data_IF_733600320310
#
_entry.id   IF_733600320310
#
_cell.length_a   1.000
_cell.length_b   1.000
_cell.length_c   1.000
_cell.angle_alpha   90.00
_cell.angle_beta   90.00
_cell.angle_gamma   90.00
#
_symmetry.space_group_name_H-M   'P 1'
#
loop_
_entity.id
_entity.type
_entity.pdbx_description
1 polymer ?
#
# COMPACT_ATOMS: atom_id res chain seq x y z
N UNK A 1 8.31 13.21 -9.18
CA UNK A 1 8.17 13.86 -8.08
C UNK A 1 8.43 13.83 -7.07
N UNK A 2 9.40 14.51 -6.28
CA UNK A 2 10.12 14.51 -4.73
C UNK A 2 8.71 14.67 -3.61
N UNK A 3 8.69 13.49 -2.99
CA UNK A 3 7.93 13.53 -1.59
C UNK A 3 8.81 14.02 -0.54
N UNK A 4 7.73 14.96 0.19
CA UNK A 4 8.78 15.73 1.77
C UNK A 4 7.32 14.69 2.51
N UNK A 5 7.45 13.83 2.95
CA UNK A 5 6.29 13.02 4.15
C UNK A 5 6.27 14.21 4.82
N UNK A 6 4.76 14.45 4.92
CA UNK A 6 4.20 15.42 5.60
C UNK A 6 4.92 17.53 6.11
N UNK A 7 5.70 17.27 4.50
CA UNK A 7 6.31 18.43 4.34
C UNK A 7 7.47 18.75 5.24
N UNK A 8 7.73 17.40 5.82
CA UNK A 8 9.39 17.19 6.03
C UNK A 8 10.39 17.36 5.00
N UNK A 9 11.22 18.55 5.25
CA UNK A 9 11.99 18.91 4.23
C UNK A 9 13.19 17.87 4.40
N UNK A 10 13.84 17.76 5.67
CA UNK A 10 14.96 17.32 5.70
C UNK A 10 15.64 15.99 4.96
N UNK A 11 16.52 15.48 4.97
CA UNK A 11 16.54 14.27 3.38
C UNK A 11 16.19 13.15 4.25
N UNK A 12 16.20 12.74 5.71
CA UNK A 12 15.67 11.45 5.82
C UNK A 12 14.21 11.72 5.97
N UNK A 13 13.33 12.39 5.54
CA UNK A 13 11.79 12.53 5.01
C UNK A 13 11.71 12.45 3.65
N UNK A 14 12.96 12.58 2.66
CA UNK A 14 12.55 13.10 1.42
C UNK A 14 12.42 11.60 0.74
N UNK A 15 11.78 11.36 -0.76
CA UNK A 15 12.09 10.36 -1.08
C UNK A 15 12.08 10.85 -2.38
N UNK A 16 12.50 10.29 -3.43
CA UNK A 16 12.36 10.56 -5.10
C UNK A 16 11.84 9.08 -5.88
N UNK A 17 11.69 9.40 -6.81
CA UNK A 17 11.37 8.62 -7.78
C UNK A 17 9.80 7.61 -7.71
N UNK A 18 9.09 8.29 -6.90
CA UNK A 18 8.12 7.58 -6.52
C UNK A 18 6.85 7.81 -7.55
N UNK A 19 6.32 6.77 -8.08
CA UNK A 19 5.30 6.49 -9.19
C UNK A 19 3.91 6.69 -8.31
N UNK A 20 3.71 6.20 -7.36
CA UNK A 20 2.92 6.27 -6.44
C UNK A 20 2.93 5.67 -4.81
N UNK A 21 2.38 6.01 -3.97
CA UNK A 21 2.92 6.84 -2.91
C UNK A 21 1.72 6.91 -1.46
N UNK A 22 1.38 6.25 -0.55
CA UNK A 22 0.82 6.83 0.65
C UNK A 22 1.48 6.37 2.10
N UNK A 23 1.51 7.98 2.62
CA UNK A 23 2.08 7.95 3.52
C UNK A 23 0.98 8.36 5.03
N UNK A 24 1.35 7.44 5.94
CA UNK A 24 0.53 8.14 7.34
C UNK A 24 1.24 8.32 8.33
N UNK A 25 0.47 9.18 9.69
CA UNK A 25 1.07 9.79 10.55
C UNK A 25 0.53 9.07 11.39
N UNK A 26 0.69 8.33 12.46
CA UNK A 26 -0.22 7.58 13.41
C UNK A 26 0.14 8.33 14.83
N UNK A 27 -0.46 8.53 15.75
CA UNK A 27 0.40 8.85 17.27
C UNK A 27 -0.76 8.09 18.50
N UNK A 28 -0.51 7.47 18.90
CA UNK A 28 -0.38 6.51 20.65
C UNK A 28 -0.59 7.32 21.97
N UNK A 29 -1.62 7.49 22.04
CA UNK A 29 -1.64 8.23 23.38
C UNK A 29 -1.46 7.17 24.39
N UNK A 30 -0.94 7.72 25.60
CA UNK A 30 -1.37 6.84 26.81
C UNK A 30 -1.64 7.16 28.08
N UNK A 31 -2.39 7.19 28.88
CA UNK A 31 -2.97 8.24 30.01
C UNK A 31 -3.63 7.26 31.32
N UNK A 32 -3.28 7.39 32.44
CA UNK A 32 -4.49 7.10 33.33
C UNK A 32 -5.07 7.87 33.92
N UNK A 33 -6.47 7.12 33.94
CA UNK A 33 -7.76 7.43 34.53
C UNK A 33 -8.15 6.91 35.62
N UNK A 34 -8.55 7.82 36.35
CA UNK A 34 -9.14 7.38 37.77
C UNK A 34 -10.77 6.41 37.25
N UNK A 35 -10.98 5.40 37.20
CA UNK A 35 -12.52 4.88 37.69
C UNK A 35 -12.63 4.42 38.95
N UNK A 36 -14.13 4.44 39.29
CA UNK A 36 -14.56 3.82 40.38
C UNK A 36 -14.68 2.74 40.22
N UNK A 37 -14.45 1.92 41.36
CA UNK A 37 -14.77 0.30 41.26
C UNK A 37 -16.09 0.04 42.30
N UNK A 38 -16.87 -0.23 41.74
CA UNK A 38 -18.15 -0.33 42.73
C UNK A 38 -18.19 -2.02 43.33
N UNK A 39 -17.69 -2.62 42.98
CA UNK A 39 -16.92 -4.02 44.15
C UNK A 39 -16.09 -3.77 44.83
N UNK A 40 -15.32 -3.13 44.93
CA UNK A 40 -14.53 -2.76 45.88
C UNK A 40 -14.94 -1.51 47.10
N UNK A 41 -15.59 -0.88 46.01
CA UNK A 41 -16.34 0.59 46.73
C UNK A 41 -15.28 1.74 46.73
N UNK A 42 -13.82 1.42 46.32
CA UNK A 42 -12.67 2.30 46.34
C UNK A 42 -12.70 3.15 44.81
N UNK A 43 -11.98 3.90 44.71
CA UNK A 43 -11.03 4.68 43.29
C UNK A 43 -9.99 4.27 43.04
N UNK A 44 -10.02 3.26 41.44
CA UNK A 44 -9.09 2.63 41.67
C UNK A 44 -8.59 3.63 39.96
N UNK A 45 -7.05 3.38 39.81
CA UNK A 45 -6.31 3.55 38.10
C UNK A 45 -6.37 2.31 37.50
N UNK A 46 -6.40 3.02 36.09
CA UNK A 46 -5.91 2.36 34.52
C UNK A 46 -5.28 2.79 33.77
N UNK A 47 -4.44 2.10 33.55
CA UNK A 47 -3.84 2.50 32.09
C UNK A 47 -4.31 2.60 30.87
N UNK A 48 -4.20 3.51 30.26
CA UNK A 48 -5.24 3.64 28.47
C UNK A 48 -4.64 4.26 27.66
N UNK A 49 -4.67 3.60 26.52
CA UNK A 49 -3.84 3.81 25.21
C UNK A 49 -5.18 3.65 24.35
N UNK A 50 -5.07 4.82 23.26
CA UNK A 50 -5.78 5.31 22.17
C UNK A 50 -4.98 5.36 21.03
N UNK A 51 -4.50 4.58 19.55
CA UNK A 51 -4.51 5.02 18.49
C UNK A 51 -5.21 5.77 17.61
N UNK A 52 -4.51 6.89 16.81
CA UNK A 52 -5.29 7.09 16.02
C UNK A 52 -4.50 7.75 14.80
N UNK A 53 -4.67 8.02 13.64
CA UNK A 53 -4.75 8.24 12.29
C UNK A 53 -4.53 10.00 12.65
N UNK A 54 -3.69 10.94 12.97
CA UNK A 54 -3.46 12.21 12.60
C UNK A 54 -3.56 12.82 11.13
N UNK A 55 -2.39 12.53 10.44
CA UNK A 55 -2.21 12.98 8.70
C UNK A 55 -2.23 11.71 7.76
N UNK A 56 -2.32 11.88 6.81
CA UNK A 56 -1.94 10.86 5.84
C UNK A 56 -2.07 11.82 4.50
N UNK A 57 -1.39 10.75 3.52
CA UNK A 57 -1.11 11.62 1.91
C UNK A 57 -1.01 10.55 1.42
N UNK A 58 -1.48 10.67 -0.01
CA UNK A 58 -1.42 9.85 -1.31
C UNK A 58 -0.95 10.20 -2.62
N UNK A 59 -0.31 9.49 -3.40
CA UNK A 59 0.08 10.32 -4.39
C UNK A 59 -0.07 9.05 -5.63
N UNK A 60 -0.43 9.13 -6.79
CA UNK A 60 -0.46 8.59 -7.92
C UNK A 60 -0.39 9.21 -9.15
N UNK A 61 0.90 8.82 -10.05
CA UNK A 61 0.99 9.34 -11.06
C UNK A 61 0.95 7.97 -12.35
N UNK A 62 0.77 8.66 -13.28
CA UNK A 62 0.36 7.76 -14.46
C UNK A 62 2.29 7.21 -14.42
N UNK A 63 2.61 5.96 -14.96
CA UNK A 63 4.21 5.57 -15.62
C UNK A 63 4.40 4.55 -16.82
N UNK A 64 5.29 4.34 -17.20
CA UNK A 64 5.63 2.93 -18.44
C UNK A 64 6.20 2.21 -17.56
N UNK A 65 5.88 0.94 -18.46
CA UNK A 65 6.23 -0.55 -17.92
C UNK A 65 7.01 -1.13 -19.20
N UNK A 66 8.14 -1.44 -18.34
CA UNK A 66 8.58 -2.25 -19.94
C UNK A 66 9.11 -3.71 -18.98
N UNK A 67 8.44 -4.06 -20.53
CA UNK A 67 8.17 -6.19 -20.41
C UNK A 67 9.57 -6.55 -20.80
N UNK A 68 10.48 -5.93 -21.61
CA UNK A 68 11.60 -6.76 -22.43
C UNK A 68 11.41 -6.05 -23.42
N UNK A 69 10.21 -6.02 -24.36
CA UNK A 69 10.09 -5.88 -25.93
C UNK A 69 9.84 -4.76 -26.12
N UNK A 70 9.30 -3.77 -25.21
CA UNK A 70 8.76 -2.48 -25.30
C UNK A 70 8.18 -2.08 -24.31
N UNK A 71 7.64 -0.76 -24.25
CA UNK A 71 7.27 -0.27 -23.16
C UNK A 71 5.20 -0.33 -23.39
N UNK A 72 4.61 -0.04 -22.14
CA UNK A 72 3.42 -0.06 -22.05
C UNK A 72 3.51 1.02 -21.42
N UNK A 73 1.97 1.87 -21.90
CA UNK A 73 1.63 3.19 -20.85
C UNK A 73 0.36 2.51 -19.51
N UNK A 74 0.42 2.98 -18.73
CA UNK A 74 -0.48 2.48 -17.58
C UNK A 74 -0.71 4.21 -17.21
N UNK A 75 -1.98 3.75 -17.23
CA UNK A 75 -2.93 4.99 -16.73
C UNK A 75 -3.26 4.49 -15.15
N UNK A 76 -2.11 4.81 -14.32
CA UNK A 76 -2.87 4.01 -12.38
C UNK A 76 -3.57 5.33 -12.13
N UNK A 77 -3.73 6.10 -12.15
CA UNK A 77 -5.07 6.54 -11.36
C UNK A 77 -6.48 6.09 -11.99
N UNK A 78 -6.48 5.18 -12.60
CA UNK A 78 -7.58 4.68 -13.24
C UNK A 78 -7.59 3.15 -12.50
N UNK A 79 -6.88 2.74 -11.70
CA UNK A 79 -7.02 1.55 -11.01
C UNK A 79 -7.53 2.23 -9.73
N UNK A 80 -8.84 1.24 -9.54
CA UNK A 80 -9.24 1.51 -7.77
C UNK A 80 -8.39 0.67 -7.12
N UNK A 81 -7.60 -0.72 -7.60
CA UNK A 81 -6.58 -1.69 -6.52
C UNK A 81 -5.36 -1.53 -6.66
N UNK A 82 -4.53 -0.60 -6.13
CA UNK A 82 -3.17 -0.57 -6.50
C UNK A 82 -2.61 -1.29 -5.11
N UNK A 83 -2.12 -2.18 -4.57
CA UNK A 83 -1.17 -2.91 -3.99
C UNK A 83 0.70 -2.22 -3.89
N UNK A 84 0.64 -1.99 -3.17
CA UNK A 84 1.95 -1.05 -2.96
C UNK A 84 3.13 -1.92 -2.47
N UNK A 85 2.72 -2.70 -1.88
CA UNK A 85 3.55 -3.68 -1.35
C UNK A 85 3.52 -3.32 0.57
N UNK A 86 4.63 -3.90 0.88
CA UNK A 86 4.93 -3.77 2.40
C UNK A 86 5.56 -1.99 2.37
N UNK A 87 5.49 -1.84 3.48
CA UNK A 87 6.45 -0.38 4.06
C UNK A 87 7.54 -0.34 3.43
N UNK A 88 8.18 0.55 2.96
CA UNK A 88 9.94 0.65 2.50
C UNK A 88 9.88 1.73 3.73
N UNK A 89 9.52 2.67 4.57
CA UNK A 89 10.61 3.21 5.48
C UNK A 89 9.30 3.38 6.32
N UNK A 90 9.70 3.43 7.98
CA UNK A 90 9.07 3.97 8.90
C UNK A 90 9.63 5.06 9.99
N UNK A 91 9.19 5.41 10.97
CA UNK A 91 9.85 5.92 11.82
C UNK A 91 9.17 5.93 13.29
N UNK A 92 9.24 6.22 14.38
CA UNK A 92 8.80 5.68 15.82
C UNK A 92 9.18 6.93 16.36
N UNK A 93 9.39 8.19 15.94
CA UNK A 93 9.96 9.43 16.87
C UNK A 93 9.00 10.45 16.35
N UNK A 94 8.85 11.91 17.07
CA UNK A 94 8.41 12.59 16.65
C UNK A 94 9.23 13.39 15.38
N UNK A 95 8.81 13.84 14.65
CA UNK A 95 9.07 14.72 13.06
C UNK A 95 10.12 15.59 13.16
N UNK A 96 11.16 16.29 12.71
CA UNK A 96 11.81 17.49 12.69
C UNK A 96 11.21 18.60 12.50
N UNK A 97 11.82 19.41 12.62
CA UNK A 97 11.41 21.41 13.12
C UNK A 97 10.92 21.68 12.51
N UNK A 98 10.73 20.94 10.89
CA UNK A 98 10.32 21.65 9.50
C UNK A 98 9.13 20.79 9.20
N UNK A 99 8.15 19.77 9.82
CA UNK A 99 6.97 19.11 9.71
C UNK A 99 6.20 19.99 11.05
N UNK A 100 4.95 19.37 10.95
CA UNK A 100 3.84 20.04 11.64
C UNK A 100 2.64 20.60 10.76
N UNK A 101 1.42 20.49 11.89
CA UNK A 101 1.58 20.78 13.22
C UNK A 101 1.66 18.75 13.77
N UNK A 102 1.96 18.94 15.48
CA UNK A 102 2.48 17.65 15.55
C UNK A 102 0.89 17.33 16.82
N UNK A 103 0.56 15.76 16.61
CA UNK A 103 -0.66 15.72 17.67
C UNK A 103 -0.67 16.04 19.03
N UNK A 104 -1.19 16.37 19.54
CA UNK A 104 -1.66 17.04 21.07
C UNK A 104 -2.67 15.74 21.69
N UNK A 105 -1.56 15.97 22.77
CA UNK A 105 -2.71 14.67 23.87
C UNK A 105 -4.36 15.39 24.35
N UNK A 106 -5.27 14.47 24.39
CA UNK A 106 -6.37 14.82 24.46
C UNK A 106 -6.32 14.78 26.36
N UNK A 107 -6.01 13.80 26.58
CA UNK A 107 -5.85 13.23 27.88
C UNK A 107 -5.07 13.55 28.94
N UNK A 108 -4.00 14.54 29.16
CA UNK A 108 -3.01 15.03 29.24
C UNK A 108 -1.50 13.57 29.35
N UNK A 109 -2.08 12.05 28.75
CA UNK A 109 -0.80 11.36 28.70
C UNK A 109 0.06 11.59 27.80
N UNK A 110 0.91 10.45 27.67
CA UNK A 110 2.42 10.30 26.86
C UNK A 110 1.62 10.31 25.23
N UNK A 111 2.49 10.73 24.49
CA UNK A 111 2.17 10.23 22.81
C UNK A 111 3.47 9.43 22.50
N UNK A 112 3.04 8.42 21.81
CA UNK A 112 4.07 7.70 20.63
C UNK A 112 3.56 8.14 19.27
N UNK A 113 4.63 8.68 18.22
CA UNK A 113 4.70 9.11 17.48
C UNK A 113 5.59 8.25 16.37
N UNK A 114 4.54 7.62 15.63
CA UNK A 114 4.62 6.84 14.37
C UNK A 114 4.36 7.14 12.79
N UNK A 115 5.31 7.06 11.98
CA UNK A 115 4.94 7.34 10.56
C UNK A 115 5.50 5.99 9.73
N UNK A 116 4.71 6.21 8.56
CA UNK A 116 4.66 4.68 7.66
C UNK A 116 4.90 5.58 6.50
N UNK A 117 5.52 4.83 5.25
CA UNK A 117 5.24 4.83 4.00
C UNK A 117 5.29 3.75 3.14
N UNK A 118 4.30 3.59 2.21
CA UNK A 118 4.17 2.75 1.31
C UNK A 118 4.08 3.23 0.03
N UNK A 119 5.11 2.60 -0.90
CA UNK A 119 5.41 3.00 -2.53
C UNK A 119 5.54 2.17 -3.34
N UNK A 120 5.22 2.55 -4.68
CA UNK A 120 5.66 2.13 -5.59
C UNK A 120 6.86 3.15 -6.51
N UNK A 121 8.05 2.69 -6.83
CA UNK A 121 9.29 3.24 -7.28
C UNK A 121 9.57 3.01 -8.68
N UNK A 122 9.87 4.19 -9.34
CA UNK A 122 10.34 3.79 -10.82
C UNK A 122 11.67 2.16 -10.38
N UNK A 123 11.80 1.47 -11.69
CA UNK A 123 12.25 0.17 -11.40
C UNK A 123 11.64 -0.81 -10.55
N UNK A 124 10.89 -0.71 -9.82
CA UNK A 124 10.16 -1.51 -9.05
C UNK A 124 9.43 -2.88 -10.15
N UNK A 125 9.68 -4.06 -9.66
CA UNK A 125 8.70 -4.85 -10.30
C UNK A 125 7.47 -4.49 -10.27
N UNK A 126 6.28 -4.69 -11.45
CA UNK A 126 4.94 -4.42 -11.21
C UNK A 126 4.27 -5.31 -11.75
N UNK A 127 3.35 -6.78 -10.74
CA UNK A 127 2.46 -6.99 -11.49
C UNK A 127 1.34 -6.60 -11.93
N UNK A 128 0.83 -6.27 -13.10
CA UNK A 128 -0.49 -5.29 -13.72
C UNK A 128 -0.95 -6.36 -14.36
N UNK A 129 -2.47 -6.00 -14.05
CA UNK A 129 -3.87 -6.84 -14.48
C UNK A 129 -4.39 -5.72 -15.20
N UNK A 130 -4.50 -5.18 -16.19
CA UNK A 130 -5.27 -3.81 -16.78
C UNK A 130 -6.39 -4.18 -18.49
N UNK A 131 -7.13 -3.41 -18.89
CA UNK A 131 -7.70 -3.51 -19.85
C UNK A 131 -7.25 -2.71 -20.98
N UNK A 132 -7.02 -3.18 -21.77
CA UNK A 132 -5.69 -2.64 -23.00
C UNK A 132 -6.96 -1.69 -23.72
N UNK A 133 -6.78 -0.17 -23.88
CA UNK A 133 -7.36 0.45 -24.86
C UNK A 133 -6.49 1.28 -25.72
N UNK A 134 -7.33 1.62 -26.94
CA UNK A 134 -6.68 2.51 -27.97
C UNK A 134 -6.69 3.81 -26.75
N UNK A 135 -5.32 4.85 -27.06
CA UNK A 135 -5.28 5.97 -26.67
C UNK A 135 -6.04 7.37 -27.46
N UNK A 136 -6.90 8.30 -26.81
CA UNK A 136 -7.58 8.99 -27.62
C UNK A 136 -6.84 9.63 -28.32
N UNK A 137 -6.88 10.01 -30.09
CA UNK A 137 -6.43 10.54 -31.06
C UNK A 137 -5.97 11.97 -30.99
N UNK A 138 -6.36 12.73 -29.65
CA UNK A 138 -5.80 13.63 -29.47
C UNK A 138 -4.26 13.35 -28.64
N UNK A 139 -3.93 12.57 -27.64
CA UNK A 139 -3.56 12.31 -26.76
C UNK A 139 -2.31 11.45 -27.64
N UNK A 140 -2.33 11.07 -29.01
CA UNK A 140 -1.24 10.37 -29.69
C UNK A 140 -0.26 11.15 -30.19
N UNK A 141 1.16 11.48 -29.57
CA UNK A 141 1.78 12.20 -30.08
C UNK A 141 2.38 12.08 -31.43
N UNK A 142 1.76 13.84 -31.70
CA UNK A 142 1.35 14.20 -33.43
C UNK A 142 2.87 15.07 -33.69
N UNK A 143 4.24 14.34 -33.44
CA UNK A 143 5.55 15.17 -34.09
C UNK A 143 6.87 14.48 -34.25
N UNK A 144 7.46 15.08 -35.41
CA UNK A 144 8.37 14.74 -36.28
C UNK A 144 9.35 13.57 -36.31
N UNK A 145 8.90 12.54 -35.24
CA UNK A 145 9.60 11.30 -36.46
C UNK A 145 8.31 10.83 -37.10
N UNK A 146 8.26 10.81 -38.24
CA UNK A 146 7.37 11.04 -39.18
C UNK A 146 6.59 8.84 -39.42
N UNK A 147 5.22 8.97 -39.64
CA UNK A 147 5.16 7.68 -40.10
C UNK A 147 5.06 6.56 -39.14
N UNK A 148 5.70 6.72 -37.75
CA UNK A 148 6.04 4.97 -37.23
C UNK A 148 5.07 5.08 -36.00
N UNK A 149 3.72 5.43 -36.13
CA UNK A 149 2.53 4.90 -35.31
C UNK A 149 2.67 2.93 -34.95
N UNK A 150 3.78 2.49 -35.15
CA UNK A 150 4.07 1.29 -34.88
C UNK A 150 3.97 0.81 -33.71
N UNK A 151 4.34 1.79 -32.65
CA UNK A 151 4.95 1.93 -31.76
C UNK A 151 3.82 1.50 -30.52
N UNK A 152 3.58 -0.04 -29.94
CA UNK A 152 2.49 -0.03 -29.10
C UNK A 152 2.44 0.90 -28.24
N UNK A 153 3.18 1.34 -27.21
CA UNK A 153 2.57 2.32 -26.30
C UNK A 153 2.72 3.79 -26.95
N UNK A 154 2.82 3.89 -27.75
CA UNK A 154 1.57 5.37 -28.09
C UNK A 154 0.43 5.24 -28.79
N UNK A 155 0.11 4.20 -28.84
CA UNK A 155 -1.25 3.76 -29.18
C UNK A 155 -2.21 3.16 -28.32
N UNK A 156 -1.40 2.32 -27.54
CA UNK A 156 -2.38 1.94 -26.87
C UNK A 156 -1.76 2.15 -25.14
N UNK A 157 -2.54 1.64 -23.74
CA UNK A 157 -2.60 2.26 -23.04
C UNK A 157 -3.14 0.70 -22.13
N UNK A 158 -2.85 0.63 -20.86
CA UNK A 158 -3.13 0.21 -19.75
C UNK A 158 -4.11 0.61 -18.96
N UNK A 159 -5.76 0.55 -18.75
CA UNK A 159 -6.56 1.19 -17.59
C UNK A 159 -7.17 0.47 -16.59
N UNK A 160 -7.37 0.74 -15.55
CA UNK A 160 -7.78 0.28 -14.48
C UNK A 160 -8.96 -0.44 -14.29
N UNK A 161 -9.97 -0.65 -15.71
CA UNK A 161 -10.90 -0.62 -15.50
C UNK A 161 -11.46 -2.24 -15.34
N UNK A 162 -12.49 -2.30 -14.92
CA UNK A 162 -12.68 -4.01 -14.75
C UNK A 162 -13.36 -4.81 -15.83
N UNK A 163 -13.88 -5.94 -16.12
CA UNK A 163 -14.86 -6.14 -17.02
C UNK A 163 -15.18 -7.93 -16.38
N UNK A 164 -16.10 -8.13 -17.13
CA UNK A 164 -17.30 -9.13 -16.20
C UNK A 164 -15.90 -10.59 -15.76
N UNK A 165 -15.74 -11.30 -14.69
CA UNK A 165 -14.53 -11.92 -14.21
C UNK A 165 -13.36 -12.12 -14.38
N UNK A 166 -12.82 -10.48 -14.48
CA UNK A 166 -11.57 -9.85 -14.37
C UNK A 166 -11.76 -8.62 -13.70
N UNK A 167 -10.64 -8.31 -12.58
CA UNK A 167 -10.48 -7.12 -11.86
C UNK A 167 -9.29 -6.86 -12.11
N UNK A 168 -9.23 -5.51 -12.76
CA UNK A 168 -8.29 -4.56 -12.78
C UNK A 168 -7.21 -4.42 -11.73
N UNK A 169 -6.05 -4.54 -11.26
CA UNK A 169 -5.25 -3.92 -10.54
C UNK A 169 -3.81 -4.45 -10.69
N UNK A 170 -2.87 -3.53 -9.40
CA UNK A 170 -1.64 -3.16 -9.86
C UNK A 170 -0.97 -3.90 -8.32
N UNK A 171 -0.23 -4.65 -8.51
CA UNK A 171 0.69 -5.17 -7.22
C UNK A 171 2.48 -4.86 -7.34
N UNK A 172 3.08 -4.07 -6.58
CA UNK A 172 4.24 -4.34 -6.61
C UNK A 172 4.72 -6.02 -6.01
N UNK A 173 5.52 -6.29 -7.11
CA UNK A 173 6.32 -7.70 -7.19
C UNK A 173 6.26 -8.01 -8.55
N UNK A 174 6.98 -9.46 -8.71
CA UNK A 174 6.49 -10.01 -10.46
C UNK A 174 5.52 -11.21 -9.77
N UNK A 175 4.92 -11.42 -10.76
CA UNK A 175 3.83 -12.65 -11.18
C UNK A 175 4.25 -13.73 -9.62
N UNK A 176 5.24 -14.51 -9.38
CA UNK A 176 5.51 -15.42 -9.05
C UNK A 176 5.33 -14.76 -7.40
N UNK A 177 5.54 -13.30 -6.99
CA UNK A 177 5.22 -13.03 -5.58
C UNK A 177 3.84 -12.92 -5.83
N UNK A 178 2.91 -12.50 -6.91
CA UNK A 178 1.11 -12.65 -6.50
C UNK A 178 0.79 -13.90 -6.50
N UNK A 179 1.38 -15.21 -7.47
CA UNK A 179 0.83 -16.18 -7.07
C UNK A 179 1.23 -17.36 -5.65
N UNK A 180 2.04 -16.66 -4.89
CA UNK A 180 2.73 -17.16 -3.94
C UNK A 180 1.99 -17.12 -2.99
N UNK A 181 1.06 -15.95 -3.10
CA UNK A 181 0.37 -15.24 -2.11
C UNK A 181 -1.08 -16.24 -1.66
N UNK A 182 -1.03 -16.73 -2.94
CA UNK A 182 -2.48 -17.94 -3.37
C UNK A 182 -2.10 -18.95 -2.97
N UNK A 183 -1.90 -19.08 -1.90
CA UNK A 183 -1.80 -20.21 -0.81
C UNK A 183 -3.03 -20.76 -0.81
N UNK A 184 -3.58 -22.48 -1.32
CA UNK A 184 -4.72 -22.92 -1.70
C UNK A 184 -5.10 -23.35 -0.10
N UNK A 185 -6.47 -23.08 -0.17
CA UNK A 185 -7.20 -23.65 1.12
C UNK A 185 -6.69 -25.29 1.57
N UNK A 186 -6.65 -25.83 0.26
CA UNK A 186 -6.42 -27.36 0.04
C UNK A 186 -4.86 -27.22 0.79
N UNK A 187 -3.36 -26.76 0.76
CA UNK A 187 -2.25 -26.48 1.00
C UNK A 187 -2.39 -26.56 2.71
N UNK A 188 -3.04 -25.39 2.97
CA UNK A 188 -3.38 -25.41 4.73
C UNK A 188 -3.66 -25.86 5.55
N UNK A 189 -4.96 -26.69 4.97
CA UNK A 189 -5.88 -27.50 6.17
C UNK A 189 -5.54 -29.20 5.25
N UNK A 190 -4.73 -29.61 3.66
CA UNK A 190 -4.27 -30.98 3.48
C UNK A 190 -3.99 -31.62 4.70
N UNK A 191 -2.62 -31.20 5.01
CA UNK A 191 -1.70 -31.75 6.29
C UNK A 191 -2.69 -32.31 7.75
N UNK A 192 -3.48 -31.16 7.56
CA UNK A 192 -4.48 -31.25 8.70
C UNK A 192 -6.00 -32.88 8.71
N UNK A 193 -6.45 -32.27 7.72
CA UNK A 193 -7.56 -33.64 6.98
C UNK A 193 -6.44 -34.99 6.75
N UNK A 194 -4.95 -34.94 6.21
CA UNK A 194 -4.42 -36.34 6.36
C UNK A 194 -4.15 -37.01 8.09
N UNK A 195 -3.83 -36.18 8.70
CA UNK A 195 -3.77 -36.95 9.71
C UNK A 195 -5.30 -37.00 10.58
N UNK A 196 -6.07 -36.65 10.53
CA UNK A 196 -7.48 -37.07 10.89
C UNK A 196 -8.14 -38.29 10.39
N UNK A 197 -7.94 -38.05 8.87
CA UNK A 197 -8.00 -39.40 7.65
C UNK A 197 -7.40 -40.76 7.98
N UNK A 198 -5.95 -40.37 8.52
CA UNK A 198 -5.07 -41.42 8.88
C UNK A 198 -5.34 -42.31 10.63
N UNK A 199 -5.60 -40.91 11.33
CA UNK A 199 -5.89 -41.25 12.81
C UNK A 199 -6.96 -42.11 13.10
N UNK A 200 -8.02 -41.44 11.95
CA UNK A 200 -9.96 -42.46 11.81
C UNK A 200 -9.53 -43.91 11.20
N UNK A 201 -8.56 -44.14 10.76
CA UNK A 201 -8.12 -45.07 9.59
C UNK A 201 -7.75 -46.42 10.83
N UNK A 202 -6.75 -45.74 11.57
CA UNK A 202 -6.04 -46.06 12.73
C UNK A 202 -6.80 -46.75 13.73
N UNK A 203 -8.05 -46.00 14.04
CA UNK A 203 -9.09 -46.95 15.27
C UNK A 203 -9.91 -47.67 14.60
N UNK A 204 -9.97 -47.18 13.07
CA UNK A 204 -11.24 -48.40 12.12
C UNK A 204 -10.35 -50.25 12.23
N UNK A 205 -9.09 -49.86 12.34
CA UNK A 205 -8.31 -51.59 12.46
C UNK A 205 -8.27 -52.32 14.13
#
# INVERSE_FOLDING_TARGET
>A
PILHVDGCTAPTWTFDDLVAWHWSYVCTETWTERYYDHESKTWKTRTRSETRTIRSGNHATDFMVHDGTGGMAVKLTTFERVDMGSQIWNRKRRGDNTCGPYAKSRHGGSLKHNWSLTALRKGDPAYIMARIKSRHHDEIPKGNVGFNATRVHHTLEAVGEDAPRRRAKISKGNEFSVLSAKNSSASRLGPWILLIVGAMALMLV
#
